data_IF_377829432963
#
_entry.id   IF_377829432963
#
_cell.length_a   1.000
_cell.length_b   1.000
_cell.length_c   1.000
_cell.angle_alpha   90.00
_cell.angle_beta   90.00
_cell.angle_gamma   90.00
#
_symmetry.space_group_name_H-M   'P 1'
#
loop_
_entity.id
_entity.type
_entity.pdbx_description
1 polymer ?
#
# COMPACT_ATOMS: atom_id res chain seq x y z
N UNK A 1 23.93 -12.37 11.60
CA UNK A 1 22.50 -12.26 10.39
C UNK A 1 22.39 -11.09 9.81
N UNK A 2 22.38 -11.45 8.51
CA UNK A 2 22.33 -9.91 7.56
C UNK A 2 20.79 -9.91 6.99
N UNK A 3 20.62 -8.66 7.64
CA UNK A 3 19.28 -8.25 7.07
C UNK A 3 18.92 -8.02 5.52
N UNK A 4 17.46 -8.32 5.31
CA UNK A 4 17.10 -8.68 4.08
C UNK A 4 15.79 -7.65 3.79
N UNK A 5 15.40 -7.31 2.91
CA UNK A 5 14.28 -6.70 2.09
C UNK A 5 14.82 -5.01 2.23
N UNK A 6 13.77 -4.53 2.23
CA UNK A 6 13.78 -2.90 1.29
C UNK A 6 14.00 -1.67 2.50
N UNK A 7 14.97 -1.51 2.71
CA UNK A 7 15.62 -0.30 3.30
C UNK A 7 14.37 0.71 3.44
N UNK A 8 14.37 1.34 2.64
CA UNK A 8 13.47 2.52 2.12
C UNK A 8 12.68 2.83 0.99
N UNK A 9 11.46 3.32 0.83
CA UNK A 9 11.39 4.04 -0.19
C UNK A 9 11.08 5.57 -0.27
N UNK A 10 11.52 5.99 -1.31
CA UNK A 10 11.67 7.59 -1.66
C UNK A 10 10.33 8.09 -2.94
N UNK A 11 9.46 8.77 -2.23
CA UNK A 11 9.15 9.24 -3.60
C UNK A 11 9.29 10.83 -3.66
N UNK A 12 9.24 11.59 -4.97
CA UNK A 12 9.22 13.13 -5.76
C UNK A 12 7.38 13.28 -5.85
N UNK A 13 7.06 14.30 -5.23
CA UNK A 13 5.58 14.76 -4.58
C UNK A 13 5.43 16.04 -5.29
N UNK A 14 4.55 16.07 -5.84
CA UNK A 14 4.44 17.34 -6.72
C UNK A 14 4.20 18.64 -5.97
N UNK A 15 3.53 18.37 -4.62
CA UNK A 15 2.45 19.75 -4.23
C UNK A 15 3.61 19.18 -2.51
N UNK A 16 4.79 19.34 -2.38
CA UNK A 16 5.75 18.99 -1.34
C UNK A 16 4.97 19.45 0.16
N UNK A 17 4.45 20.37 0.27
CA UNK A 17 4.18 21.24 1.87
C UNK A 17 2.57 20.41 1.93
N UNK A 18 1.74 20.41 0.47
CA UNK A 18 0.68 19.67 1.04
C UNK A 18 0.88 18.16 1.24
N UNK A 19 1.62 17.28 0.44
CA UNK A 19 2.09 16.29 0.63
C UNK A 19 2.91 15.76 2.11
N UNK A 20 3.68 16.39 2.72
CA UNK A 20 4.34 16.30 4.08
C UNK A 20 2.78 16.50 5.23
N UNK A 21 1.63 17.64 5.07
CA UNK A 21 0.59 17.35 5.77
C UNK A 21 -0.17 16.46 5.95
N UNK A 22 -0.47 16.02 4.54
CA UNK A 22 -1.02 14.43 4.26
C UNK A 22 -0.08 13.48 4.61
N UNK A 23 0.74 13.06 4.48
CA UNK A 23 2.03 12.02 5.28
C UNK A 23 1.72 12.15 6.56
N UNK A 24 1.88 12.89 7.08
CA UNK A 24 1.94 13.23 9.00
C UNK A 24 0.82 12.94 9.65
N UNK A 25 -0.30 13.50 9.37
CA UNK A 25 -1.51 12.76 8.94
C UNK A 25 -2.06 11.24 9.28
N UNK A 26 -1.87 10.74 7.53
CA UNK A 26 -1.74 9.27 7.19
C UNK A 26 -0.75 8.89 7.89
N UNK A 27 0.63 8.86 8.24
CA UNK A 27 1.86 7.81 9.18
C UNK A 27 1.53 8.67 10.55
N UNK A 28 1.12 9.32 10.66
CA UNK A 28 0.86 9.40 12.66
C UNK A 28 -0.23 8.59 12.36
N UNK A 29 -1.55 8.50 11.73
CA UNK A 29 -2.98 7.69 11.94
C UNK A 29 -2.48 6.11 11.97
N UNK A 30 -1.38 5.56 11.30
CA UNK A 30 -0.58 4.34 11.07
C UNK A 30 0.15 4.32 12.22
N UNK A 31 0.22 5.12 13.31
CA UNK A 31 1.40 5.10 14.79
C UNK A 31 2.80 5.34 14.25
N UNK A 32 3.29 5.47 13.02
CA UNK A 32 4.94 6.28 12.98
C UNK A 32 4.82 7.38 13.91
N UNK A 33 6.26 7.35 14.60
CA UNK A 33 6.40 8.39 15.37
C UNK A 33 7.69 9.14 14.92
N UNK A 34 8.73 8.81 14.24
CA UNK A 34 9.58 9.32 13.69
C UNK A 34 9.67 9.88 12.56
N UNK A 35 9.41 11.76 12.76
CA UNK A 35 9.25 12.47 11.34
C UNK A 35 9.85 13.35 11.54
N UNK A 36 10.81 13.71 10.73
CA UNK A 36 12.03 14.86 10.63
C UNK A 36 12.40 15.42 9.63
N UNK A 37 12.46 16.65 9.09
CA UNK A 37 12.98 16.99 7.88
C UNK A 37 14.12 17.53 7.62
N UNK A 38 14.83 17.07 6.72
CA UNK A 38 16.21 17.52 5.98
C UNK A 38 16.38 18.26 5.02
N UNK A 39 17.38 19.83 5.19
CA UNK A 39 17.79 20.17 4.23
C UNK A 39 18.89 19.98 3.83
N UNK A 40 19.43 19.39 2.26
CA UNK A 40 20.57 19.15 2.05
C UNK A 40 20.55 19.67 0.36
N UNK A 41 20.17 20.77 0.29
CA UNK A 41 20.06 20.85 -1.04
C UNK A 41 19.00 20.79 -1.57
N UNK A 42 17.88 19.79 -1.11
CA UNK A 42 16.63 19.79 -1.38
C UNK A 42 15.71 19.50 0.58
N UNK A 43 14.65 19.52 0.60
CA UNK A 43 14.13 19.51 1.44
C UNK A 43 13.59 17.74 1.39
N UNK A 44 13.83 17.11 2.19
CA UNK A 44 13.38 15.88 2.15
C UNK A 44 12.81 15.24 4.14
N UNK A 45 11.55 15.06 3.84
CA UNK A 45 10.82 14.49 4.86
C UNK A 45 10.67 12.97 5.61
N UNK A 46 11.24 12.45 6.37
CA UNK A 46 10.68 10.70 6.66
C UNK A 46 10.12 10.57 7.52
N UNK A 47 9.61 9.79 7.38
CA UNK A 47 8.02 9.05 8.06
C UNK A 47 8.57 8.01 8.44
N UNK A 48 8.93 6.77 9.73
CA UNK A 48 9.80 6.15 10.31
C UNK A 48 9.20 5.31 11.17
N UNK A 49 9.03 3.92 10.98
CA UNK A 49 8.22 2.76 11.68
C UNK A 49 8.80 2.95 13.51
N UNK A 50 8.52 2.82 14.26
CA UNK A 50 9.02 2.13 15.34
C UNK A 50 9.75 1.24 15.72
N UNK A 51 10.13 0.64 16.71
CA UNK A 51 10.82 -0.63 17.33
C UNK A 51 9.69 -1.61 16.68
N UNK A 52 9.78 -2.93 16.46
CA UNK A 52 10.90 -3.68 16.15
C UNK A 52 11.17 -2.71 14.33
N UNK A 53 10.59 -2.21 13.93
CA UNK A 53 11.03 -2.15 12.58
C UNK A 53 11.13 -0.91 12.00
N UNK A 54 12.28 -0.47 12.81
CA UNK A 54 13.23 0.90 12.79
C UNK A 54 13.75 0.87 11.57
N UNK A 55 13.87 0.01 10.71
CA UNK A 55 14.26 0.10 9.15
C UNK A 55 13.29 0.24 8.43
N UNK A 56 12.49 0.37 8.43
CA UNK A 56 11.15 0.55 7.29
C UNK A 56 10.84 1.86 7.40
N UNK A 57 11.30 2.74 6.45
CA UNK A 57 10.82 4.08 6.54
C UNK A 57 10.69 4.37 5.19
N UNK A 58 9.98 5.36 4.90
CA UNK A 58 9.47 6.22 3.68
C UNK A 58 10.12 7.89 3.43
N UNK A 59 10.20 8.07 2.56
CA UNK A 59 10.98 9.26 2.54
C UNK A 59 9.97 10.37 1.23
N UNK A 60 9.73 11.17 1.53
CA UNK A 60 9.35 12.69 0.56
C UNK A 60 9.93 13.49 0.12
N UNK A 61 10.17 13.81 -0.87
CA UNK A 61 11.30 15.09 -1.92
C UNK A 61 10.30 15.66 -3.00
N UNK A 62 10.68 17.11 -3.05
CA UNK A 62 9.80 17.78 -3.97
C UNK A 62 10.13 17.15 -5.08
N UNK A 63 9.00 17.07 -6.21
CA UNK A 63 9.15 16.73 -7.76
C UNK A 63 9.57 18.07 -8.30
N UNK A 64 10.73 18.26 -9.44
CA UNK A 64 10.99 18.80 -9.78
C UNK A 64 9.68 19.55 -10.94
N UNK A 65 8.85 18.37 -11.36
CA UNK A 65 7.97 18.57 -12.51
C UNK A 65 7.38 17.69 -12.90
N UNK A 66 6.15 17.15 -13.69
CA UNK A 66 5.43 16.16 -13.74
C UNK A 66 3.85 16.29 -13.32
N UNK A 67 3.54 15.72 -13.93
CA UNK A 67 1.82 15.41 -14.04
C UNK A 67 1.49 14.43 -12.54
N UNK A 68 0.25 14.44 -12.20
CA UNK A 68 -0.44 13.29 -11.19
C UNK A 68 -0.80 12.04 -11.61
N UNK A 69 0.36 11.59 -10.75
CA UNK A 69 0.28 9.76 -11.23
C UNK A 69 -1.11 9.32 -11.07
N UNK A 70 -1.66 8.20 -12.30
CA UNK A 70 -2.83 7.42 -12.92
C UNK A 70 -2.52 6.05 -12.89
N UNK A 71 -3.01 5.42 -11.48
CA UNK A 71 -2.45 4.14 -11.73
C UNK A 71 -3.28 3.23 -12.59
N UNK A 72 -4.41 3.68 -13.07
CA UNK A 72 -5.02 2.54 -14.35
C UNK A 72 -4.18 2.94 -15.31
N UNK A 73 -3.49 3.50 -15.69
CA UNK A 73 -2.39 3.97 -17.10
C UNK A 73 -1.76 2.50 -16.95
N UNK A 74 -1.50 2.08 -15.60
CA UNK A 74 0.06 0.98 -15.52
C UNK A 74 0.97 1.72 -16.69
N UNK A 75 1.62 2.92 -15.75
CA UNK A 75 3.00 3.07 -16.86
C UNK A 75 4.07 2.23 -16.09
N UNK A 76 5.23 2.66 -17.26
CA UNK A 76 6.09 1.94 -16.21
C UNK A 76 6.76 2.60 -14.56
N UNK A 77 6.75 2.17 -13.52
CA UNK A 77 7.13 2.20 -12.53
C UNK A 77 6.51 1.77 -11.50
N UNK A 78 6.62 2.53 -10.16
CA UNK A 78 6.06 1.84 -8.91
C UNK A 78 4.49 1.77 -9.40
N UNK A 79 3.64 0.38 -9.22
CA UNK A 79 2.34 0.53 -9.35
C UNK A 79 1.61 1.01 -7.86
N UNK A 80 2.14 0.42 -7.04
CA UNK A 80 1.61 0.50 -5.06
C UNK A 80 2.47 0.42 -4.42
N UNK A 81 2.15 1.09 -2.97
CA UNK A 81 3.60 0.36 -1.89
C UNK A 81 2.05 -0.16 -0.79
N UNK A 82 2.69 -1.36 -0.54
CA UNK A 82 1.81 -1.81 0.86
C UNK A 82 2.37 -1.57 1.71
N UNK A 83 1.37 -1.06 2.94
CA UNK A 83 1.72 -0.62 4.58
C UNK A 83 1.29 -2.06 4.93
N UNK A 84 1.83 -2.56 6.25
CA UNK A 84 1.36 -3.62 6.91
C UNK A 84 0.38 -3.22 7.99
N UNK A 85 -1.09 -3.49 8.47
CA UNK A 85 -2.05 -3.38 9.08
C UNK A 85 -2.00 -4.79 10.01
N UNK A 86 -2.05 -4.47 11.55
CA UNK A 86 -1.99 -5.27 12.52
C UNK A 86 -2.82 -6.41 12.15
N UNK A 87 -4.34 -6.42 12.41
CA UNK A 87 -5.27 -7.08 11.58
C UNK A 87 -6.60 -6.07 11.11
N UNK A 88 -7.07 -6.92 10.26
CA UNK A 88 -8.38 -6.62 9.53
C UNK A 88 -9.46 -5.10 10.51
N UNK A 89 -9.52 -4.97 11.35
CA UNK A 89 -10.44 -4.18 12.03
C UNK A 89 -9.34 -2.57 11.86
N UNK A 90 -7.82 -2.76 12.20
CA UNK A 90 -7.09 -1.71 12.18
C UNK A 90 -7.38 -0.74 10.32
N UNK A 91 -7.82 -1.40 9.31
CA UNK A 91 -7.83 -1.83 8.17
C UNK A 91 -9.34 -0.81 7.69
N UNK A 92 -10.33 -1.55 8.20
CA UNK A 92 -11.68 -1.21 8.70
C UNK A 92 -11.91 0.44 9.66
N UNK A 93 -11.43 0.47 10.80
CA UNK A 93 -10.76 1.72 11.19
C UNK A 93 -10.09 2.58 10.81
N UNK A 94 -9.08 2.33 10.01
CA UNK A 94 -8.46 3.66 8.74
C UNK A 94 -9.05 3.85 7.98
N UNK A 95 -10.12 2.75 7.29
CA UNK A 95 -11.28 3.61 5.93
C UNK A 95 -12.28 4.53 6.74
N UNK A 96 -12.44 4.37 7.57
CA UNK A 96 -13.77 5.23 8.00
C UNK A 96 -13.17 6.19 8.97
N UNK A 97 -12.44 6.34 9.70
CA UNK A 97 -11.88 7.16 10.99
C UNK A 97 -10.61 8.38 10.09
N UNK A 98 -10.15 7.22 8.53
CA UNK A 98 -9.21 8.42 7.98
C UNK A 98 -9.95 8.45 6.75
N UNK A 99 -9.21 7.47 5.68
CA UNK A 99 -9.69 7.91 4.33
C UNK A 99 -11.17 8.76 4.34
N UNK A 100 -12.13 8.44 4.79
CA UNK A 100 -13.59 8.76 4.30
C UNK A 100 -13.73 10.18 4.55
N UNK A 101 -13.01 10.39 6.15
CA UNK A 101 -13.36 11.70 6.52
C UNK A 101 -12.47 12.92 6.02
N UNK A 102 -11.53 12.27 5.28
CA UNK A 102 -10.53 13.86 4.74
C UNK A 102 -10.71 13.51 3.29
N UNK A 103 -12.12 12.51 2.58
CA UNK A 103 -12.41 12.94 1.59
C UNK A 103 -11.06 12.19 0.13
N UNK A 104 -10.28 10.65 0.65
CA UNK A 104 -9.75 10.34 0.09
C UNK A 104 -9.82 9.46 -0.81
N UNK A 105 -9.45 9.61 -1.95
CA UNK A 105 -9.54 8.80 -2.83
C UNK A 105 -9.84 7.00 -2.53
N UNK A 106 -10.47 6.67 -2.44
CA UNK A 106 -10.38 4.80 -2.12
C UNK A 106 -10.85 4.11 -3.75
N UNK A 107 -9.48 3.50 -4.41
CA UNK A 107 -10.20 2.50 -5.28
C UNK A 107 -10.98 1.78 -5.14
N UNK A 108 -10.44 0.74 -4.46
CA UNK A 108 -10.96 -0.34 -4.02
C UNK A 108 -11.01 -0.44 -2.05
N UNK A 109 -12.32 -0.68 -1.72
CA UNK A 109 -12.88 -0.37 -0.27
C UNK A 109 -11.99 -1.86 0.49
N UNK A 110 -12.30 -2.02 1.61
CA UNK A 110 -12.14 -2.81 2.19
C UNK A 110 -11.97 -4.22 1.85
N UNK A 111 -11.63 -4.97 1.97
CA UNK A 111 -12.09 -6.21 1.06
C UNK A 111 -11.15 -7.36 1.44
N UNK A 112 -11.36 -8.57 1.14
CA UNK A 112 -10.88 -10.37 1.67
C UNK A 112 -10.25 -10.37 0.50
N UNK A 113 -8.76 -10.44 -0.16
CA UNK A 113 -8.30 -10.63 -1.15
C UNK A 113 -7.93 -12.03 -1.38
N UNK A 114 -9.13 -12.96 -1.31
CA UNK A 114 -8.57 -14.51 -1.12
C UNK A 114 -7.79 -15.17 -2.49
N UNK A 115 -7.60 -14.41 -3.10
CA UNK A 115 -6.75 -14.99 -4.28
C UNK A 115 -5.28 -15.05 -4.19
N UNK A 116 -4.85 -14.15 -3.13
CA UNK A 116 -3.83 -13.53 -3.25
C UNK A 116 -3.07 -14.83 -1.92
N UNK A 117 -3.71 -14.59 -0.69
CA UNK A 117 -3.09 -15.79 0.48
C UNK A 117 -4.40 -15.91 1.31
N UNK A 118 -4.32 -16.75 2.00
CA UNK A 118 -5.06 -17.28 2.88
C UNK A 118 -5.73 -15.96 4.34
N UNK A 119 -6.65 -15.39 3.97
CA UNK A 119 -6.78 -14.24 4.90
C UNK A 119 -6.37 -13.07 4.62
N UNK A 120 -5.97 -12.84 3.12
CA UNK A 120 -5.45 -11.37 2.86
C UNK A 120 -6.71 -10.55 2.91
N UNK A 121 -6.78 -9.30 3.41
CA UNK A 121 -7.40 -8.11 3.60
C UNK A 121 -6.72 -7.10 3.40
N UNK A 122 -7.62 -6.22 2.65
CA UNK A 122 -6.62 -4.49 2.57
C UNK A 122 -7.45 -3.74 1.82
N UNK A 123 -7.24 -2.62 1.96
CA UNK A 123 -7.36 -1.80 1.21
C UNK A 123 -7.13 -0.64 0.70
N UNK A 124 -7.08 0.08 -0.89
CA UNK A 124 -6.47 0.64 -2.03
C UNK A 124 -6.88 1.48 -2.00
N UNK A 125 -5.72 2.83 -1.89
CA UNK A 125 -5.79 4.33 -2.31
C UNK A 125 -5.08 5.02 -2.15
N UNK A 126 -5.08 6.47 -3.04
CA UNK A 126 -4.30 7.36 -3.73
C UNK A 126 -3.83 8.49 -2.92
N UNK A 127 -2.97 8.73 -2.40
CA UNK A 127 -2.39 10.24 -1.93
C UNK A 127 -3.21 11.35 -2.79
N UNK A 128 -3.90 12.17 -2.03
CA UNK A 128 -4.37 13.09 -3.03
C UNK A 128 -3.70 14.04 -4.02
N UNK A 129 -2.71 14.40 -3.75
CA UNK A 129 -1.65 15.63 -4.75
C UNK A 129 -0.81 14.90 -5.49
N UNK A 130 -0.13 13.94 -5.43
CA UNK A 130 0.79 13.01 -6.39
C UNK A 130 -0.03 11.81 -6.85
N UNK A 131 -0.62 11.38 -6.39
CA UNK A 131 -1.57 9.81 -7.13
C UNK A 131 -0.47 8.55 -6.89
N UNK A 132 0.28 8.78 -5.36
CA UNK A 132 0.83 7.57 -5.33
C UNK A 132 -0.47 6.45 -5.04
N UNK A 133 -0.19 5.29 -5.45
CA UNK A 133 -1.41 4.33 -5.06
C UNK A 133 -0.78 3.72 -4.27
N UNK A 134 -1.45 3.49 -2.48
CA UNK A 134 -1.49 2.95 -1.37
C UNK A 134 -1.79 2.10 -1.12
N UNK A 135 -1.74 0.68 -0.66
CA UNK A 135 -2.51 -0.50 -0.40
C UNK A 135 -2.38 -0.54 1.67
N UNK A 136 -2.77 -0.54 2.75
CA UNK A 136 -3.01 -1.10 3.60
C UNK A 136 -3.57 -2.24 3.79
N UNK A 137 -2.54 -3.35 4.27
CA UNK A 137 -3.12 -4.65 4.05
C UNK A 137 -2.64 -5.56 5.25
N UNK A 138 -3.51 -6.29 5.50
CA UNK A 138 -3.02 -7.76 6.50
C UNK A 138 -3.10 -9.04 5.96
N UNK A 139 -2.81 -9.42 6.16
CA UNK A 139 -1.92 -11.34 6.52
C UNK A 139 -1.82 -11.58 7.70
N UNK A 140 -2.22 -12.81 8.16
CA UNK A 140 -2.65 -13.61 9.26
C UNK A 140 -1.53 -14.21 9.05
N UNK A 141 -0.46 -14.16 10.33
CA UNK A 141 0.07 -15.45 10.25
C UNK A 141 0.14 -16.97 10.11
N UNK A 142 -1.33 -17.09 10.97
CA UNK A 142 -1.81 -18.92 11.02
C UNK A 142 -3.29 -18.07 10.66
N UNK A 143 -3.39 -18.53 9.37
CA UNK A 143 -4.70 -18.38 8.58
C UNK A 143 -5.96 -19.89 8.99
N UNK A 144 -7.29 -19.20 9.19
CA UNK A 144 -8.16 -19.58 9.69
C UNK A 144 -8.75 -20.74 8.91
N UNK A 145 -8.78 -22.56 9.34
CA UNK A 145 -9.20 -23.22 7.87
C UNK A 145 -10.42 -22.59 6.97
N UNK A 146 -11.08 -21.80 7.12
CA UNK A 146 -12.42 -21.31 6.22
C UNK A 146 -11.78 -20.02 5.58
N UNK A 147 -10.53 -19.65 5.93
CA UNK A 147 -9.37 -18.73 4.67
C UNK A 147 -8.78 -19.53 4.00
N UNK A 148 -8.60 -20.37 4.59
CA UNK A 148 -7.07 -21.72 3.59
C UNK A 148 -8.60 -22.12 2.06
N UNK A 149 -9.94 -22.51 2.34
CA UNK A 149 -10.58 -23.23 1.86
C UNK A 149 -11.33 -22.09 1.01
N UNK A 150 -11.24 -20.94 1.29
CA UNK A 150 -11.29 -19.54 0.08
C UNK A 150 -10.62 -19.68 -0.58
N UNK A 151 -9.24 -19.21 -0.29
CA UNK A 151 -8.23 -19.09 -1.19
C UNK A 151 -8.30 -20.59 -1.90
N UNK A 152 -8.28 -21.68 -2.08
CA UNK A 152 -7.81 -22.89 -2.65
C UNK A 152 -9.21 -22.90 -3.54
N UNK A 153 -10.47 -22.42 -3.39
CA UNK A 153 -11.28 -22.33 -4.35
C UNK A 153 -11.51 -20.90 -5.16
N UNK A 154 -10.70 -19.77 -4.73
CA UNK A 154 -9.97 -18.55 -5.41
C UNK A 154 -9.13 -19.31 -6.28
N UNK A 155 -8.64 -19.69 -6.11
CA UNK A 155 -7.27 -20.32 -6.73
C UNK A 155 -7.39 -21.39 -7.87
N UNK A 156 -8.31 -22.31 -7.52
CA UNK A 156 -9.21 -22.79 -8.79
C UNK A 156 -10.25 -22.41 -9.95
N UNK A 157 -10.85 -21.62 -9.45
CA UNK A 157 -11.91 -20.47 -10.22
C UNK A 157 -11.09 -19.82 -11.31
N UNK A 158 -9.81 -19.25 -10.39
CA UNK A 158 -8.50 -18.47 -11.96
C UNK A 158 -7.81 -19.41 -12.60
N UNK A 159 -8.19 -20.76 -12.57
CA UNK A 159 -7.36 -21.82 -13.80
C UNK A 159 -6.29 -22.09 -13.92
N UNK A 160 -5.38 -21.76 -12.50
CA UNK A 160 -4.08 -21.89 -12.34
C UNK A 160 -3.40 -22.53 -11.53
N UNK A 161 -3.48 -23.43 -11.48
CA UNK A 161 -2.55 -24.39 -11.16
C UNK A 161 -1.21 -23.49 -11.09
N UNK A 162 -0.40 -23.55 -9.68
CA UNK A 162 1.25 -23.09 -9.36
C UNK A 162 1.82 -24.44 -9.19
N UNK A 163 1.89 -25.25 -9.58
CA UNK A 163 2.70 -26.47 -9.04
C UNK A 163 3.90 -25.54 -9.30
N UNK A 164 5.23 -25.62 -8.98
CA UNK A 164 6.58 -25.33 -9.30
C UNK A 164 7.01 -24.07 -9.59
N UNK A 165 6.51 -22.79 -9.16
CA UNK A 165 6.53 -21.56 -9.64
C UNK A 165 6.42 -21.12 -11.28
N UNK A 166 6.22 -21.65 -11.82
CA UNK A 166 6.67 -21.78 -13.65
C UNK A 166 5.35 -20.95 -14.19
N UNK A 167 4.15 -20.81 -13.98
CA UNK A 167 3.04 -19.92 -14.43
C UNK A 167 2.80 -18.95 -13.59
N UNK A 168 2.74 -18.25 -14.63
CA UNK A 168 2.23 -16.60 -13.57
C UNK A 168 0.80 -16.35 -13.49
N UNK A 169 -0.06 -16.48 -12.21
CA UNK A 169 -1.16 -16.20 -11.31
C UNK A 169 -1.47 -14.98 -12.35
N UNK A 170 -2.84 -14.96 -12.89
CA UNK A 170 -3.49 -14.59 -13.52
C UNK A 170 -3.88 -12.84 -12.69
N UNK A 171 -3.94 -12.06 -12.86
CA UNK A 171 -4.18 -10.88 -12.54
C UNK A 171 -5.31 -11.24 -11.79
N UNK A 172 -5.40 -10.74 -9.92
CA UNK A 172 -6.62 -10.33 -9.14
C UNK A 172 -7.55 -8.79 -10.09
N UNK A 173 -8.72 -9.41 -10.00
CA UNK A 173 -9.65 -8.22 -10.19
C UNK A 173 -9.21 -7.30 -9.26
N UNK A 174 -8.24 -6.54 -9.36
CA UNK A 174 -8.29 -4.65 -8.51
C UNK A 174 -9.22 -4.25 -9.22
N UNK A 175 -9.93 -2.87 -9.15
CA UNK A 175 -10.30 -1.79 -9.94
C UNK A 175 -9.40 -1.21 -10.61
N UNK A 176 -7.96 -0.88 -10.02
CA UNK A 176 -6.97 -0.44 -11.01
C UNK A 176 -6.15 -1.38 -11.63
N UNK A 177 -6.67 -2.76 -11.78
CA UNK A 177 -5.96 -3.51 -12.64
C UNK A 177 -7.23 -4.09 -13.84
N UNK A 178 -8.38 -3.44 -13.83
CA UNK A 178 -9.34 -4.37 -15.13
C UNK A 178 -8.36 -4.11 -16.26
N UNK A 179 -8.57 -4.38 -17.24
CA UNK A 179 -8.70 -3.99 -18.73
C UNK A 179 -9.41 -3.08 -19.17
N UNK A 180 -9.06 -2.11 -19.91
CA UNK A 180 -10.03 -1.41 -20.40
C UNK A 180 -10.80 -1.69 -21.17
N UNK A 181 -11.80 -1.67 -21.37
CA UNK A 181 -12.91 -2.38 -22.84
C UNK A 181 -12.38 -2.25 -24.06
#
# INVERSE_FOLDING_TARGET
MRWKGIHHVEFSVLEYEKSVRFFDAMFGWLGYKSFWTLDIGYRSTYYMARLPFFHSYVGIQPASGGDRLDPEQQLPGIHHVALWARNRREIDDFHQGFLLPNGIEVSDPPAEYAVYTPGYYAVFFNDPYTGIHFELSHTPLIPSPSAYRRWIAASRRNGKNIPNGTSRPGRPPCAACRPNP
#
